data_IF_116940019746
#
_entry.id   IF_116940019746
#
_cell.length_a   1.000
_cell.length_b   1.000
_cell.length_c   1.000
_cell.angle_alpha   90.00
_cell.angle_beta   90.00
_cell.angle_gamma   90.00
#
_symmetry.space_group_name_H-M   'P 1'
#
loop_
_entity.id
_entity.type
_entity.pdbx_description
1 polymer ?
#
# COMPACT_ATOMS: atom_id res chain seq x y z
N UNK A 1 -52.88 22.88 -22.11
CA UNK A 1 -54.38 22.07 -22.95
C UNK A 1 -53.73 20.85 -22.48
N UNK A 2 -54.63 19.35 -21.93
CA UNK A 2 -54.76 18.18 -21.28
C UNK A 2 -53.79 18.01 -20.61
N UNK A 3 -54.10 17.47 -19.51
CA UNK A 3 -54.81 16.72 -19.21
C UNK A 3 -54.18 15.20 -18.87
N UNK A 4 -54.17 14.79 -17.72
CA UNK A 4 -54.34 13.33 -17.03
C UNK A 4 -53.98 12.28 -17.15
N UNK A 5 -52.95 11.55 -15.82
CA UNK A 5 -53.75 10.10 -15.97
C UNK A 5 -53.13 9.87 -14.37
N UNK A 6 -53.56 9.95 -13.27
CA UNK A 6 -53.19 9.28 -12.32
C UNK A 6 -53.58 7.49 -12.69
N UNK A 7 -52.42 7.01 -11.75
CA UNK A 7 -52.92 5.63 -11.59
C UNK A 7 -52.12 4.81 -10.50
N UNK A 8 -53.23 5.01 -9.59
CA UNK A 8 -53.54 4.10 -8.51
C UNK A 8 -53.21 3.01 -8.24
N UNK A 9 -52.23 2.07 -8.24
CA UNK A 9 -52.09 0.05 -7.35
C UNK A 9 -51.92 0.26 -6.65
N UNK A 10 -52.95 -0.57 -5.36
CA UNK A 10 -53.00 -0.70 -4.27
C UNK A 10 -52.41 -1.89 -3.99
N UNK A 11 -51.83 -1.80 -3.14
CA UNK A 11 -51.52 -2.71 -1.33
C UNK A 11 -51.66 -4.41 -2.07
N UNK A 12 -50.49 -4.66 -1.70
CA UNK A 12 -50.84 -6.62 -1.02
C UNK A 12 -49.89 -6.69 -0.04
N UNK A 13 -50.18 -6.03 1.16
CA UNK A 13 -49.52 -7.04 2.34
C UNK A 13 -49.96 -8.25 2.34
N UNK A 14 -48.71 -9.48 2.17
CA UNK A 14 -48.50 -10.90 2.42
C UNK A 14 -47.89 -10.55 3.87
N UNK A 15 -48.77 -10.20 4.97
CA UNK A 15 -47.98 -11.59 6.14
C UNK A 15 -47.70 -12.72 5.75
N UNK A 16 -46.51 -12.79 5.86
CA UNK A 16 -45.85 -14.15 6.14
C UNK A 16 -45.31 -14.16 7.53
N UNK A 17 -46.19 -14.85 8.13
CA UNK A 17 -45.54 -15.67 9.57
C UNK A 17 -44.75 -16.47 9.41
N UNK A 18 -43.66 -16.29 9.44
CA UNK A 18 -42.38 -16.68 9.69
C UNK A 18 -42.19 -17.22 10.77
N UNK A 19 -42.36 -19.29 10.59
CA UNK A 19 -42.02 -19.63 12.18
C UNK A 19 -40.73 -19.47 12.47
N UNK A 20 -40.62 -19.23 13.89
CA UNK A 20 -39.43 -19.09 14.51
C UNK A 20 -38.87 -20.50 15.12
N UNK A 21 -38.17 -20.82 14.07
CA UNK A 21 -37.83 -22.99 14.33
C UNK A 21 -36.85 -21.99 15.52
N UNK A 22 -36.92 -22.59 17.11
CA UNK A 22 -36.02 -22.49 17.53
C UNK A 22 -34.89 -22.84 17.39
N UNK A 23 -33.63 -21.80 17.38
CA UNK A 23 -32.45 -22.43 17.61
C UNK A 23 -32.04 -23.17 18.49
N UNK A 24 -31.76 -24.66 19.28
CA UNK A 24 -31.12 -24.72 20.34
C UNK A 24 -29.85 -24.73 19.99
N UNK A 25 -28.94 -23.96 20.80
CA UNK A 25 -27.72 -23.29 20.85
C UNK A 25 -27.38 -24.86 22.35
N UNK A 26 -27.10 -26.17 21.20
CA UNK A 26 -26.47 -27.22 22.40
C UNK A 26 -24.74 -26.80 22.68
N UNK A 27 -25.09 -26.48 23.98
CA UNK A 27 -23.30 -25.59 24.33
C UNK A 27 -22.73 -27.19 24.83
N UNK A 28 -22.18 -27.60 23.71
CA UNK A 28 -21.36 -29.15 24.10
C UNK A 28 -20.43 -28.23 25.31
N UNK A 29 -20.42 -28.64 26.20
CA UNK A 29 -19.42 -28.37 27.34
C UNK A 29 -18.47 -29.54 26.99
N UNK A 30 -17.84 -29.03 26.43
CA UNK A 30 -16.13 -30.24 26.04
C UNK A 30 -15.47 -29.69 27.31
N UNK A 31 -15.39 -30.11 28.63
CA UNK A 31 -14.27 -29.54 29.27
C UNK A 31 -12.92 -29.40 28.11
N UNK A 32 -12.43 -28.48 27.53
CA UNK A 32 -11.62 -28.53 26.92
C UNK A 32 -10.34 -28.36 27.51
N UNK A 33 -9.89 -29.91 27.96
CA UNK A 33 -8.26 -30.74 28.40
C UNK A 33 -7.35 -29.34 27.57
N UNK A 34 -7.19 -28.56 28.57
CA UNK A 34 -5.95 -27.76 28.06
C UNK A 34 -4.92 -28.42 27.94
N UNK A 35 -4.24 -28.32 26.19
CA UNK A 35 -2.91 -29.27 25.99
C UNK A 35 -2.40 -28.13 26.40
N UNK A 36 -1.29 -28.54 27.22
CA UNK A 36 0.18 -27.92 27.73
C UNK A 36 0.62 -27.87 25.97
N UNK A 37 -0.24 -26.70 24.86
CA UNK A 37 0.75 -26.85 24.08
C UNK A 37 1.62 -25.36 24.27
N UNK A 38 2.87 -26.02 23.44
CA UNK A 38 4.30 -24.76 24.09
C UNK A 38 3.92 -23.42 23.53
N UNK A 39 3.95 -22.53 24.41
CA UNK A 39 4.03 -21.14 23.72
C UNK A 39 4.58 -20.99 22.24
N UNK A 40 3.83 -20.18 21.41
CA UNK A 40 4.09 -20.22 20.35
C UNK A 40 5.43 -19.42 20.16
N UNK A 41 5.83 -19.31 19.18
CA UNK A 41 7.14 -19.12 18.90
C UNK A 41 7.54 -17.52 19.28
N UNK A 42 8.26 -16.51 19.51
CA UNK A 42 8.26 -15.48 19.51
C UNK A 42 7.98 -14.75 18.19
N UNK A 43 7.75 -13.44 17.64
CA UNK A 43 7.66 -13.16 16.45
C UNK A 43 8.27 -13.02 15.64
N UNK A 44 9.45 -13.01 15.36
CA UNK A 44 10.36 -12.89 14.13
C UNK A 44 10.82 -10.90 14.69
N UNK A 45 11.84 -10.82 14.79
CA UNK A 45 12.62 -9.15 14.99
C UNK A 45 11.63 -8.43 14.00
N UNK A 46 11.27 -7.50 14.21
CA UNK A 46 10.84 -6.31 13.00
C UNK A 46 11.81 -6.21 12.24
N UNK A 47 12.31 -6.20 11.23
CA UNK A 47 12.79 -5.63 10.18
C UNK A 47 12.95 -4.52 10.57
N UNK A 48 14.34 -3.50 10.93
CA UNK A 48 14.08 -2.10 10.76
C UNK A 48 14.01 -1.64 10.05
N UNK A 49 12.94 -0.22 10.28
CA UNK A 49 12.90 0.38 8.50
C UNK A 49 14.31 1.10 8.04
N UNK A 50 14.40 0.26 6.65
CA UNK A 50 15.29 0.82 5.49
C UNK A 50 14.66 2.02 4.57
N UNK A 51 15.04 2.99 4.13
CA UNK A 51 14.75 4.08 2.96
C UNK A 51 16.06 4.10 2.43
N UNK A 52 16.23 3.36 1.41
CA UNK A 52 18.02 3.49 0.21
C UNK A 52 17.71 4.56 -0.67
N UNK A 53 18.68 5.55 -0.93
CA UNK A 53 18.66 5.86 -2.46
C UNK A 53 19.60 4.85 -3.02
N UNK A 54 19.41 4.64 -4.48
CA UNK A 54 20.24 3.95 -5.05
C UNK A 54 19.94 4.71 -6.52
N UNK A 55 21.05 5.48 -6.71
CA UNK A 55 21.22 5.89 -8.32
C UNK A 55 21.11 5.30 -9.06
N UNK A 56 19.74 6.05 -10.35
CA UNK A 56 19.80 4.73 -11.44
C UNK A 56 20.95 4.35 -12.03
N UNK A 57 21.06 2.71 -12.50
CA UNK A 57 21.89 2.62 -13.98
C UNK A 57 21.19 1.94 -14.35
N UNK A 58 20.81 2.98 -15.88
CA UNK A 58 19.66 2.28 -17.10
C UNK A 58 21.07 1.82 -18.01
N UNK A 59 20.44 1.00 -18.22
CA UNK A 59 21.38 0.24 -19.49
C UNK A 59 20.92 1.00 -20.84
N UNK A 60 21.43 0.67 -21.96
CA UNK A 60 20.90 1.15 -23.25
C UNK A 60 19.66 0.51 -23.63
N UNK A 61 19.46 -0.48 -23.10
CA UNK A 61 17.99 -1.75 -23.86
C UNK A 61 17.36 -1.60 -23.05
N UNK A 62 17.90 -1.19 -21.80
CA UNK A 62 16.69 -1.07 -20.65
C UNK A 62 15.51 -0.10 -20.79
N UNK A 63 14.54 -0.01 -20.50
CA UNK A 63 13.07 0.46 -20.60
C UNK A 63 12.54 0.54 -18.99
N UNK A 64 12.29 -0.50 -18.20
CA UNK A 64 11.92 -0.53 -16.71
C UNK A 64 13.35 -0.51 -16.29
N UNK A 65 13.48 -0.04 -15.35
CA UNK A 65 14.52 -0.14 -14.05
C UNK A 65 13.76 -0.58 -12.82
N UNK A 66 14.11 -1.70 -12.10
CA UNK A 66 13.66 -2.09 -11.08
C UNK A 66 14.67 -2.67 -9.89
N UNK A 67 14.83 -2.48 -8.63
CA UNK A 67 15.79 -2.96 -8.02
C UNK A 67 14.50 -3.05 -6.50
N UNK A 68 14.90 -4.58 -6.00
CA UNK A 68 14.09 -5.16 -5.02
C UNK A 68 15.09 -4.87 -3.65
N UNK A 69 14.54 -4.83 -2.51
CA UNK A 69 15.18 -4.99 -1.23
C UNK A 69 14.94 -6.75 -1.14
N UNK A 70 15.84 -7.53 -0.10
CA UNK A 70 15.80 -8.86 0.33
C UNK A 70 14.30 -9.55 -0.11
N UNK A 71 13.35 -8.51 0.70
CA UNK A 71 11.87 -8.91 0.95
C UNK A 71 11.18 -9.48 -0.26
N UNK A 72 11.82 -9.09 -0.88
CA UNK A 72 11.23 -8.85 -2.85
C UNK A 72 10.15 -7.60 -3.28
N UNK A 73 10.01 -6.60 -2.05
CA UNK A 73 9.56 -5.52 -2.15
C UNK A 73 10.54 -4.33 -3.26
N UNK A 74 9.98 -3.44 -4.24
CA UNK A 74 10.50 -2.52 -4.95
C UNK A 74 11.38 -1.80 -3.91
N UNK A 75 12.37 -1.11 -4.03
CA UNK A 75 13.20 -0.72 -3.40
C UNK A 75 13.30 1.15 -4.49
N UNK A 76 13.60 0.68 -5.71
CA UNK A 76 13.49 1.91 -6.40
C UNK A 76 12.57 1.80 -8.06
N UNK A 77 11.89 1.92 -8.74
CA UNK A 77 11.53 2.05 -9.63
C UNK A 77 11.50 2.93 -10.78
N UNK A 78 11.53 3.08 -12.20
CA UNK A 78 11.69 4.19 -12.90
C UNK A 78 12.09 3.88 -14.41
N UNK A 79 11.66 4.80 -14.77
CA UNK A 79 11.98 4.67 -16.59
C UNK A 79 13.16 4.89 -16.85
N UNK A 80 13.64 3.90 -18.07
CA UNK A 80 15.02 4.64 -18.77
C UNK A 80 15.01 4.76 -20.40
N UNK A 81 15.68 5.60 -20.86
CA UNK A 81 15.66 5.84 -22.42
C UNK A 81 17.21 5.91 -22.83
N UNK A 82 17.38 4.83 -23.95
CA UNK A 82 18.71 4.92 -24.24
C UNK A 82 20.26 5.11 -23.52
N UNK A 83 19.47 4.05 -22.04
CA UNK A 83 20.67 3.80 -21.25
C UNK A 83 20.63 5.76 -19.98
N UNK A 84 20.02 6.58 -20.23
CA UNK A 84 19.55 7.44 -19.43
C UNK A 84 18.34 7.33 -18.36
N UNK A 85 18.42 7.63 -17.46
CA UNK A 85 17.05 7.44 -16.64
C UNK A 85 16.33 9.40 -16.97
N UNK A 86 14.81 8.88 -17.48
CA UNK A 86 13.86 9.42 -17.81
C UNK A 86 12.89 9.58 -16.88
N UNK A 87 12.35 10.66 -16.65
CA UNK A 87 10.87 11.12 -15.95
C UNK A 87 10.64 10.44 -14.41
N UNK A 88 9.77 10.43 -14.42
CA UNK A 88 9.26 9.86 -12.65
C UNK A 88 10.31 8.78 -12.43
N UNK A 89 10.37 8.57 -11.16
CA UNK A 89 11.52 7.85 -10.36
C UNK A 89 10.86 7.70 -8.99
N UNK A 90 10.30 6.24 -8.46
CA UNK A 90 9.60 6.14 -7.24
C UNK A 90 10.46 5.79 -6.17
N UNK A 91 10.90 5.90 -5.01
CA UNK A 91 11.81 5.27 -4.13
C UNK A 91 10.91 5.22 -2.99
N UNK A 92 11.42 3.75 -2.45
CA UNK A 92 10.18 2.50 -1.22
C UNK A 92 11.23 2.85 -0.49
N UNK A 93 10.90 2.11 0.98
CA UNK A 93 11.55 1.92 2.16
C UNK A 93 10.70 0.35 2.04
N UNK A 94 11.78 -0.34 2.93
CA UNK A 94 11.62 -2.20 3.01
C UNK A 94 10.41 -2.62 3.38
N UNK A 95 9.20 -1.45 4.06
CA UNK A 95 8.36 -1.64 4.71
C UNK A 95 6.77 -1.62 3.16
N UNK A 96 7.34 -0.97 1.93
CA UNK A 96 6.88 -0.64 0.77
C UNK A 96 6.59 0.71 0.70
N UNK A 97 6.43 1.42 2.02
CA UNK A 97 6.03 2.92 1.43
C UNK A 97 6.98 3.85 0.78
N UNK A 98 6.54 4.53 -0.13
CA UNK A 98 6.99 5.67 -0.79
C UNK A 98 7.57 6.40 -0.02
N UNK A 99 8.85 6.66 -0.15
CA UNK A 99 9.30 7.95 0.66
C UNK A 99 9.96 8.94 -0.37
N UNK A 100 10.24 8.69 -1.48
CA UNK A 100 10.43 9.94 -2.26
C UNK A 100 10.45 9.36 -3.92
N UNK A 101 10.65 10.75 -4.36
CA UNK A 101 10.24 10.76 -5.97
C UNK A 101 11.03 11.53 -6.67
N UNK A 102 11.30 11.20 -7.91
CA UNK A 102 12.64 12.03 -8.71
C UNK A 102 12.19 12.12 -9.69
N UNK A 103 12.04 13.37 -10.28
CA UNK A 103 12.10 13.30 -11.85
C UNK A 103 13.21 13.37 -12.73
N UNK A 104 13.65 12.69 -13.25
CA UNK A 104 15.16 12.82 -13.90
C UNK A 104 15.24 13.11 -15.64
N UNK A 105 15.97 14.01 -15.80
CA UNK A 105 16.20 14.51 -16.98
C UNK A 105 17.44 13.73 -17.92
N UNK A 106 17.35 12.84 -18.75
CA UNK A 106 19.29 12.37 -19.02
C UNK A 106 19.99 12.14 -17.79
N UNK A 107 19.48 11.46 -16.79
CA UNK A 107 20.38 11.45 -15.93
C UNK A 107 20.58 12.37 -14.47
N UNK A 108 20.13 14.03 -14.88
CA UNK A 108 20.14 14.55 -14.38
C UNK A 108 18.44 15.09 -13.05
N UNK A 109 18.70 14.79 -12.12
CA UNK A 109 17.38 15.00 -11.41
C UNK A 109 16.96 16.65 -11.45
N UNK A 110 15.91 16.46 -11.55
CA UNK A 110 15.37 18.08 -11.35
C UNK A 110 14.09 18.12 -10.18
N UNK A 111 12.81 17.70 -9.93
CA UNK A 111 11.53 17.81 -9.20
C UNK A 111 12.17 16.70 -8.31
N UNK A 112 12.25 17.10 -6.83
CA UNK A 112 12.89 16.15 -6.01
C UNK A 112 11.50 16.08 -4.85
N UNK A 113 10.23 15.12 -4.82
CA UNK A 113 9.57 15.22 -3.65
C UNK A 113 9.81 14.18 -2.56
N UNK A 114 10.15 14.01 -1.27
CA UNK A 114 9.94 13.37 -0.25
C UNK A 114 9.10 13.33 0.94
N UNK A 115 8.56 12.12 1.89
CA UNK A 115 8.29 12.12 3.09
C UNK A 115 8.34 12.66 4.15
N UNK A 116 7.39 13.64 4.79
CA UNK A 116 8.34 14.09 6.05
C UNK A 116 7.18 12.59 7.06
N UNK A 117 8.32 12.04 7.33
CA UNK A 117 8.47 11.10 8.41
C UNK A 117 7.15 11.34 9.65
N UNK A 118 7.13 12.38 10.10
CA UNK A 118 6.73 12.93 11.33
C UNK A 118 5.53 13.30 10.57
N UNK A 119 5.22 13.62 9.72
CA UNK A 119 3.70 14.42 9.40
C UNK A 119 3.26 13.54 8.31
N UNK A 120 3.98 12.58 7.81
CA UNK A 120 2.71 11.13 7.03
C UNK A 120 2.88 12.42 5.38
N UNK A 121 3.49 13.55 5.33
CA UNK A 121 2.79 14.17 3.90
C UNK A 121 4.26 14.20 3.05
N UNK A 122 3.92 14.02 1.16
CA UNK A 122 5.57 14.46 0.71
C UNK A 122 5.30 16.39 0.68
N UNK A 123 6.35 16.30 0.80
CA UNK A 123 7.11 17.97 0.18
C UNK A 123 7.90 18.05 -0.75
N UNK A 124 7.89 18.98 -1.42
CA UNK A 124 9.15 19.40 -2.42
C UNK A 124 10.51 19.78 -1.59
N UNK A 125 11.40 18.76 -2.03
CA UNK A 125 12.80 18.77 -1.66
C UNK A 125 14.14 19.86 -2.32
N UNK A 126 14.82 20.28 -1.78
CA UNK A 126 15.41 21.15 -2.82
C UNK A 126 16.54 20.17 -3.71
N UNK A 127 16.68 19.05 -3.11
CA UNK A 127 17.62 18.13 -4.38
C UNK A 127 17.75 16.52 -3.40
N UNK A 128 18.00 15.38 -3.63
CA UNK A 128 18.04 14.04 -3.39
C UNK A 128 18.53 14.09 -2.03
N UNK A 129 20.11 14.95 -1.45
CA UNK A 129 20.37 14.54 -0.18
C UNK A 129 20.04 14.89 0.97
N UNK A 130 18.35 15.95 0.86
CA UNK A 130 17.79 16.40 2.22
C UNK A 130 16.82 15.72 1.97
N UNK A 131 16.15 14.88 1.18
CA UNK A 131 15.89 13.73 1.70
C UNK A 131 16.29 12.66 2.10
N UNK A 132 17.69 12.27 1.50
CA UNK A 132 17.88 11.04 2.55
C UNK A 132 18.58 11.66 4.00
N UNK A 133 18.77 12.46 4.30
CA UNK A 133 19.14 13.40 5.75
C UNK A 133 18.28 13.34 6.25
N UNK A 134 16.57 13.46 6.19
CA UNK A 134 15.95 13.46 6.83
C UNK A 134 15.24 11.84 7.32
N UNK A 135 15.39 10.82 6.52
CA UNK A 135 15.43 9.68 6.86
C UNK A 135 16.66 8.96 7.65
N UNK A 136 17.37 9.33 7.49
CA UNK A 136 18.89 8.80 8.09
C UNK A 136 19.02 9.16 9.66
N UNK A 137 18.15 10.04 9.87
CA UNK A 137 17.80 10.74 11.27
C UNK A 137 16.68 9.52 12.50
#
# INVERSE_FOLDING_TARGET
MKRTLLAVLAASLLLSSGAWAGFSIHVDNKKTERRNDPPPPPPPPRERLQCRFEKPDCRPRDRHYRVDYRNRRPMVEGYCDRGDAEGRWDYYCNDGTRWMTVDFRRNRPGRVDCLDPRRGRMFAARNVRECVDIHDR
#
